data_IF_054096584466
#
_entry.id   IF_054096584466
#
_cell.length_a   1.000
_cell.length_b   1.000
_cell.length_c   1.000
_cell.angle_alpha   90.00
_cell.angle_beta   90.00
_cell.angle_gamma   90.00
#
_symmetry.space_group_name_H-M   'P 1'
#
loop_
_entity.id
_entity.type
_entity.pdbx_description
1 polymer ?
#
# COMPACT_ATOMS: atom_id res chain seq x y z
N UNK A 1 -18.83 14.65 -21.92
CA UNK A 1 -18.43 14.10 -21.10
C UNK A 1 -17.97 12.89 -21.90
N UNK A 2 -16.84 12.11 -21.31
CA UNK A 2 -16.55 10.99 -20.46
C UNK A 2 -14.85 10.38 -19.83
N UNK A 3 -14.99 10.33 -18.96
CA UNK A 3 -14.28 10.43 -18.10
C UNK A 3 -13.42 9.04 -18.82
N UNK A 4 -12.27 8.72 -18.84
CA UNK A 4 -11.01 7.59 -19.80
C UNK A 4 -11.82 6.52 -18.62
N UNK A 5 -11.68 5.22 -19.28
CA UNK A 5 -11.82 4.53 -18.99
C UNK A 5 -10.89 3.98 -17.65
N UNK A 6 -11.09 4.67 -16.29
CA UNK A 6 -9.97 3.81 -15.44
C UNK A 6 -9.67 2.34 -14.88
N UNK A 7 -8.84 1.73 -15.37
CA UNK A 7 -8.83 0.38 -15.02
C UNK A 7 -8.88 0.18 -13.87
N UNK A 8 -9.43 -0.96 -13.39
CA UNK A 8 -9.64 -1.22 -11.98
C UNK A 8 -8.48 -1.79 -11.78
N UNK A 9 -6.97 -1.35 -11.79
CA UNK A 9 -5.85 -1.63 -10.65
C UNK A 9 -6.07 -1.65 -9.17
N UNK A 10 -5.74 -3.15 -8.81
CA UNK A 10 -5.73 -3.59 -7.95
C UNK A 10 -4.52 -2.73 -6.93
N UNK A 11 -4.92 -1.24 -6.91
CA UNK A 11 -3.83 -0.43 -6.26
C UNK A 11 -4.46 0.16 -5.03
N UNK A 12 -3.77 -0.13 -3.92
CA UNK A 12 -4.26 0.38 -2.51
C UNK A 12 -3.39 1.35 -2.46
N UNK A 13 -3.46 2.71 -1.98
CA UNK A 13 -3.18 3.80 -2.11
C UNK A 13 -2.36 3.88 -0.32
N UNK A 14 -0.96 3.69 -0.09
CA UNK A 14 -0.46 3.47 1.27
C UNK A 14 -1.12 4.20 2.41
N UNK A 15 -1.17 5.78 1.87
CA UNK A 15 -1.75 6.94 3.23
C UNK A 15 -2.94 6.32 3.67
N UNK A 16 -4.00 5.56 2.91
CA UNK A 16 -5.06 4.87 3.13
C UNK A 16 -4.59 3.63 4.45
N UNK A 17 -3.90 3.21 3.92
CA UNK A 17 -2.98 2.02 4.81
C UNK A 17 -2.65 2.60 6.33
N UNK A 18 -2.01 3.63 5.92
CA UNK A 18 -1.28 4.36 7.02
C UNK A 18 -2.17 4.70 8.03
N UNK A 19 -3.79 5.16 7.55
CA UNK A 19 -4.43 5.33 8.32
C UNK A 19 -5.06 4.90 9.39
N UNK A 20 -5.39 3.77 8.56
CA UNK A 20 -6.51 2.24 9.02
C UNK A 20 -5.09 1.86 10.44
N UNK A 21 -3.80 1.93 10.42
CA UNK A 21 -2.91 0.96 11.41
C UNK A 21 -2.40 2.73 12.00
N UNK A 22 -2.92 3.51 12.24
CA UNK A 22 -2.55 4.73 13.02
C UNK A 22 -0.68 4.78 13.15
N UNK A 23 0.03 4.20 11.28
CA UNK A 23 0.82 4.91 11.41
C UNK A 23 0.96 6.08 10.63
N UNK A 24 2.38 6.88 10.56
CA UNK A 24 2.31 7.62 9.26
C UNK A 24 2.85 7.11 8.02
N UNK A 25 2.90 7.49 6.63
CA UNK A 25 2.65 7.22 5.07
C UNK A 25 4.30 6.61 5.17
N UNK A 26 5.47 7.33 5.67
CA UNK A 26 6.69 6.64 5.10
C UNK A 26 6.81 5.78 6.50
N UNK A 27 6.38 5.25 7.39
CA UNK A 27 6.94 4.11 8.40
C UNK A 27 5.72 2.93 7.83
N UNK A 28 4.64 3.03 7.01
CA UNK A 28 3.98 2.04 6.45
C UNK A 28 4.76 1.76 5.31
N UNK A 29 5.42 2.84 4.00
CA UNK A 29 6.25 2.21 3.05
C UNK A 29 7.59 1.34 3.61
N UNK A 30 8.12 1.94 4.69
CA UNK A 30 9.12 1.09 5.12
C UNK A 30 8.69 -0.35 6.16
N UNK A 31 7.29 -0.28 6.43
CA UNK A 31 6.80 -1.90 6.79
C UNK A 31 6.68 -2.56 5.34
N UNK A 32 5.79 -2.20 4.55
CA UNK A 32 5.24 -2.96 3.65
C UNK A 32 7.16 -3.63 2.60
N UNK A 33 7.91 -2.87 2.72
CA UNK A 33 9.23 -3.12 1.77
C UNK A 33 9.98 -3.98 2.73
N UNK A 34 9.78 -3.90 4.69
CA UNK A 34 10.72 -5.20 5.71
C UNK A 34 9.61 -6.26 5.15
N UNK A 35 8.46 -6.44 4.81
CA UNK A 35 7.80 -7.81 4.51
C UNK A 35 7.37 -7.99 3.20
N UNK A 36 8.37 -7.40 2.49
CA UNK A 36 8.18 -7.95 0.78
C UNK A 36 7.18 -7.20 0.09
N UNK A 37 6.67 -6.19 0.08
CA UNK A 37 5.84 -5.39 -0.15
C UNK A 37 6.41 -4.49 -1.50
N UNK A 38 5.94 -4.46 -2.47
CA UNK A 38 6.89 -3.35 -3.49
C UNK A 38 5.79 -1.80 -3.70
N UNK A 39 5.87 -1.11 -2.80
CA UNK A 39 4.98 0.22 -2.63
C UNK A 39 6.01 1.16 -3.95
N UNK A 40 5.12 1.50 -4.55
CA UNK A 40 5.87 2.17 -5.83
C UNK A 40 5.28 3.90 -6.15
N UNK A 41 5.96 4.34 -6.46
CA UNK A 41 5.42 6.08 -6.16
C UNK A 41 4.37 6.52 -7.31
N UNK A 42 3.84 7.35 -7.87
CA UNK A 42 3.37 8.27 -8.58
C UNK A 42 2.81 9.20 -8.10
N UNK A 43 3.75 10.47 -9.09
CA UNK A 43 3.70 11.85 -8.41
C UNK A 43 3.83 12.05 -7.30
N UNK A 44 3.19 12.66 -6.02
CA UNK A 44 3.32 12.85 -4.94
C UNK A 44 2.71 11.88 -3.54
N UNK A 45 2.12 10.93 -4.56
CA UNK A 45 1.45 9.95 -3.15
C UNK A 45 2.18 8.80 -4.03
N UNK A 46 2.19 7.35 -2.75
CA UNK A 46 2.55 5.96 -2.41
C UNK A 46 1.42 4.99 -2.79
N UNK A 47 1.81 4.00 -3.30
CA UNK A 47 0.94 3.25 -3.71
C UNK A 47 1.02 1.64 -4.05
N UNK A 48 0.25 0.51 -3.32
CA UNK A 48 0.65 -0.30 -3.17
C UNK A 48 0.21 -1.53 -4.03
N UNK A 49 0.56 -2.51 -5.50
CA UNK A 49 -1.03 -3.61 -6.10
C UNK A 49 -0.94 -4.51 -4.65
N UNK A 50 -2.13 -5.10 -5.09
CA UNK A 50 -2.82 -5.74 -3.87
C UNK A 50 -2.44 -7.12 -4.12
N UNK A 51 -2.01 -7.80 -4.82
CA UNK A 51 -1.11 -8.83 -4.85
C UNK A 51 0.32 -8.68 -4.00
N UNK A 52 1.18 -7.63 -4.28
CA UNK A 52 1.73 -7.37 -3.43
C UNK A 52 1.77 -6.84 -1.89
N UNK A 53 0.86 -6.25 -1.73
CA UNK A 53 0.40 -6.02 -0.33
C UNK A 53 -0.26 -6.98 0.52
N UNK A 54 -0.58 -8.14 -0.10
CA UNK A 54 -1.36 -9.40 0.27
C UNK A 54 0.33 -10.10 1.16
N UNK A 55 1.02 -10.15 0.52
CA UNK A 55 2.68 -11.14 0.75
C UNK A 55 3.05 -9.82 1.83
N UNK A 56 3.04 -8.71 1.99
CA UNK A 56 3.31 -7.97 3.18
C UNK A 56 2.52 -8.14 4.57
N UNK A 57 0.67 -8.32 3.92
CA UNK A 57 -0.11 -7.89 5.02
C UNK A 57 0.01 -9.32 5.83
N UNK A 58 -0.15 -10.23 5.61
CA UNK A 58 0.18 -11.64 6.64
C UNK A 58 1.11 -11.59 7.29
N UNK A 59 2.03 -10.98 7.15
CA UNK A 59 3.68 -10.87 8.03
C UNK A 59 3.69 -9.51 8.70
N UNK A 60 2.38 -8.02 8.53
CA UNK A 60 2.29 -7.32 9.58
C UNK A 60 1.94 -7.07 10.20
N UNK A 61 0.38 -8.63 10.18
CA UNK A 61 -0.47 -8.25 10.91
C UNK A 61 -0.28 -9.76 12.05
N UNK A 62 1.29 -10.79 11.84
CA UNK A 62 1.52 -11.23 12.26
C UNK A 62 2.59 -11.32 12.94
N UNK A 63 3.46 -9.92 12.84
CA UNK A 63 4.01 -9.11 13.49
C UNK A 63 4.02 -8.35 15.09
N UNK A 64 2.58 -8.20 14.90
CA UNK A 64 2.10 -7.62 16.04
C UNK A 64 1.71 -8.72 17.27
N UNK A 65 2.72 -9.26 17.99
CA UNK A 65 2.98 -9.42 19.29
C UNK A 65 3.55 -8.96 20.09
#
# INVERSE_FOLDING_TARGET
MKAADIVPIDEIAVADLAQRHGIGERAMVSRLRQHGGKPYQLGARWFIRARSFAVALEAIENATD
#
